data_IF_074977042176
#
_entry.id   IF_074977042176
#
_cell.length_a   1.000
_cell.length_b   1.000
_cell.length_c   1.000
_cell.angle_alpha   90.00
_cell.angle_beta   90.00
_cell.angle_gamma   90.00
#
_symmetry.space_group_name_H-M   'P 1'
#
loop_
_entity.id
_entity.type
_entity.pdbx_description
1 polymer ?
#
# COMPACT_ATOMS: atom_id res chain seq x y z
N UNK A 1 -36.42 0.78 -11.34
CA UNK A 1 -35.11 -0.16 -10.41
C UNK A 1 -34.76 -0.89 -11.16
N UNK A 2 -33.63 -0.50 -12.04
CA UNK A 2 -33.04 -1.32 -13.10
C UNK A 2 -32.27 -2.56 -12.11
N UNK A 3 -32.45 -4.02 -11.94
CA UNK A 3 -31.78 -4.83 -10.78
C UNK A 3 -30.77 -5.09 -11.81
N UNK A 4 -29.73 -4.61 -11.34
CA UNK A 4 -28.40 -5.26 -11.76
C UNK A 4 -27.59 -6.14 -11.70
N UNK A 5 -28.30 -7.17 -12.65
CA UNK A 5 -27.33 -8.58 -12.65
C UNK A 5 -26.03 -8.46 -12.65
N UNK A 6 -25.76 -8.80 -11.54
CA UNK A 6 -24.22 -9.28 -11.47
C UNK A 6 -24.09 -10.04 -12.03
N UNK A 7 -22.77 -10.75 -12.56
CA UNK A 7 -22.54 -11.77 -13.13
C UNK A 7 -21.89 -12.77 -12.06
N UNK A 8 -21.96 -14.29 -11.76
CA UNK A 8 -21.35 -14.35 -10.92
C UNK A 8 -19.76 -14.57 -10.74
N UNK A 9 -19.78 -14.42 -10.06
CA UNK A 9 -17.96 -13.99 -9.78
C UNK A 9 -16.56 -14.59 -10.26
N UNK A 10 -16.06 -13.54 -10.46
CA UNK A 10 -14.88 -14.42 -11.48
C UNK A 10 -13.78 -14.79 -10.40
N UNK A 11 -13.83 -16.16 -11.05
CA UNK A 11 -12.84 -17.01 -10.03
C UNK A 11 -11.20 -16.01 -10.14
N UNK A 12 -11.08 -15.65 -9.09
CA UNK A 12 -8.98 -15.34 -8.76
C UNK A 12 -8.35 -16.30 -9.40
N UNK A 13 -7.80 -15.95 -10.81
CA UNK A 13 -6.62 -16.52 -11.29
C UNK A 13 -5.21 -16.40 -10.93
N UNK A 14 -4.23 -16.85 -11.04
CA UNK A 14 -3.02 -16.56 -11.15
C UNK A 14 -2.34 -15.37 -12.49
N UNK A 15 -1.51 -14.63 -12.06
CA UNK A 15 -1.23 -13.78 -13.18
C UNK A 15 -0.92 -14.60 -14.09
N UNK A 16 -0.75 -13.71 -15.13
CA UNK A 16 -0.45 -13.98 -16.78
C UNK A 16 0.58 -13.65 -16.89
N UNK A 17 1.28 -13.68 -18.64
CA UNK A 17 2.65 -13.80 -18.54
C UNK A 17 2.50 -13.52 -20.23
N UNK A 18 3.16 -12.78 -21.00
CA UNK A 18 3.33 -12.71 -22.43
C UNK A 18 4.34 -12.08 -22.78
N UNK A 19 5.03 -13.04 -23.00
CA UNK A 19 6.65 -12.87 -22.87
C UNK A 19 7.36 -12.68 -21.65
N UNK A 20 8.12 -11.43 -21.43
CA UNK A 20 8.47 -11.23 -20.23
C UNK A 20 7.54 -10.73 -19.41
N UNK A 21 6.27 -9.95 -20.10
CA UNK A 21 5.58 -9.05 -19.20
C UNK A 21 4.42 -9.33 -18.51
N UNK A 22 3.92 -9.35 -17.27
CA UNK A 22 2.70 -9.88 -16.44
C UNK A 22 1.32 -8.91 -17.32
N UNK A 23 0.62 -9.34 -17.06
CA UNK A 23 -0.62 -9.27 -17.85
C UNK A 23 -1.91 -8.88 -16.20
N UNK A 24 -2.04 -7.52 -16.75
CA UNK A 24 -3.80 -7.02 -15.43
C UNK A 24 -4.82 -8.43 -15.72
N UNK A 25 -5.18 -8.08 -14.44
CA UNK A 25 -6.34 -9.06 -14.21
C UNK A 25 -7.79 -8.91 -15.14
N UNK A 26 -7.79 -7.28 -15.41
CA UNK A 26 -8.40 -6.75 -16.61
C UNK A 26 -7.80 -5.76 -17.55
N UNK A 27 -8.06 -5.75 -18.53
CA UNK A 27 -7.43 -4.41 -19.37
C UNK A 27 -7.29 -3.12 -18.45
N UNK A 28 -6.08 -2.47 -18.53
CA UNK A 28 -5.59 -1.48 -18.27
C UNK A 28 -4.93 -0.32 -18.83
N UNK A 29 -5.72 0.87 -18.96
CA UNK A 29 -4.81 1.95 -19.82
C UNK A 29 -3.91 3.05 -19.34
N UNK A 30 -2.46 2.19 -18.87
CA UNK A 30 -1.39 2.34 -18.70
C UNK A 30 -0.83 3.48 -19.19
N UNK A 31 -0.22 4.64 -18.94
CA UNK A 31 -0.22 6.02 -19.86
C UNK A 31 1.63 5.95 -20.32
N UNK A 32 1.54 6.46 -21.47
CA UNK A 32 2.99 6.19 -22.26
C UNK A 32 4.00 7.70 -22.40
N UNK A 33 4.48 7.35 -23.50
CA UNK A 33 5.28 9.00 -23.99
C UNK A 33 4.34 10.28 -23.79
N UNK A 34 3.19 9.76 -24.70
CA UNK A 34 2.12 10.59 -24.90
C UNK A 34 1.42 11.42 -23.75
N UNK A 35 1.33 10.77 -22.77
CA UNK A 35 0.15 11.05 -21.41
C UNK A 35 1.75 12.23 -20.81
N UNK A 36 2.74 11.67 -20.83
CA UNK A 36 3.87 12.74 -19.92
C UNK A 36 3.70 14.38 -21.21
N UNK A 37 3.76 14.31 -22.04
CA UNK A 37 3.00 15.43 -22.75
C UNK A 37 2.19 16.12 -22.61
N UNK A 38 1.23 15.86 -21.77
CA UNK A 38 -0.04 15.66 -21.22
C UNK A 38 0.04 16.36 -19.84
N UNK A 39 0.68 15.69 -19.32
CA UNK A 39 0.66 15.74 -17.64
C UNK A 39 2.16 16.87 -17.36
N UNK A 40 3.37 16.98 -18.16
CA UNK A 40 4.30 17.74 -18.47
C UNK A 40 3.64 19.24 -18.21
N UNK A 41 3.05 19.78 -18.93
CA UNK A 41 2.72 21.72 -18.58
C UNK A 41 1.37 21.31 -17.82
N UNK A 42 0.97 20.63 -16.98
CA UNK A 42 -0.30 20.60 -16.07
C UNK A 42 0.83 20.36 -14.53
N UNK A 43 1.90 19.19 -14.57
CA UNK A 43 2.47 19.43 -13.18
C UNK A 43 3.31 20.55 -13.14
N UNK A 44 3.79 21.81 -14.16
CA UNK A 44 4.83 22.61 -13.87
C UNK A 44 4.38 24.15 -14.04
N UNK A 45 2.74 24.03 -14.67
CA UNK A 45 2.08 25.45 -14.69
C UNK A 45 0.97 25.00 -14.01
N UNK A 46 0.24 24.11 -13.36
CA UNK A 46 -0.83 24.20 -12.55
C UNK A 46 -0.44 24.81 -11.22
N UNK A 47 -1.97 25.31 -10.87
CA UNK A 47 -2.05 26.18 -9.69
C UNK A 47 -2.30 25.24 -8.49
N UNK A 48 -2.62 24.15 -8.72
CA UNK A 48 -2.65 22.83 -7.82
C UNK A 48 -1.77 23.33 -6.07
N UNK A 49 -2.26 22.92 -5.18
CA UNK A 49 -1.47 22.99 -4.03
C UNK A 49 -1.24 21.78 -3.66
N UNK A 50 -0.39 20.65 -4.62
CA UNK A 50 -0.14 19.38 -4.39
C UNK A 50 0.99 19.13 -2.82
N UNK A 51 1.55 19.98 -2.42
CA UNK A 51 2.36 19.98 -1.75
C UNK A 51 1.74 20.51 -0.34
N UNK A 52 2.07 20.46 0.66
CA UNK A 52 1.70 21.55 2.41
C UNK A 52 2.61 22.52 1.92
N UNK A 53 1.89 23.70 2.40
CA UNK A 53 2.86 25.25 2.23
C UNK A 53 3.58 25.24 3.95
N UNK A 54 3.01 24.65 4.81
CA UNK A 54 3.84 24.90 6.20
C UNK A 54 3.95 23.05 6.53
N UNK A 55 5.32 23.21 7.41
CA UNK A 55 6.04 21.57 7.83
C UNK A 55 4.55 20.90 8.15
N UNK A 56 4.78 19.91 8.20
CA UNK A 56 3.63 19.04 9.06
C UNK A 56 4.54 18.09 10.24
N UNK A 57 3.58 17.86 10.92
CA UNK A 57 4.44 17.40 12.35
C UNK A 57 5.30 18.64 13.41
N UNK A 58 6.53 17.84 14.02
CA UNK A 58 6.72 16.20 13.87
C UNK A 58 5.88 15.52 14.50
N UNK A 59 6.12 14.22 13.83
CA UNK A 59 5.50 13.24 13.77
C UNK A 59 6.38 12.17 14.35
N UNK A 60 5.72 11.73 15.45
CA UNK A 60 6.97 10.74 16.53
C UNK A 60 6.58 9.89 16.76
N UNK A 61 6.96 8.27 16.92
CA UNK A 61 6.44 6.82 17.10
C UNK A 61 7.44 6.72 18.81
N UNK A 62 7.14 6.59 20.20
CA UNK A 62 7.98 6.07 21.00
C UNK A 62 7.84 4.34 20.95
N UNK A 63 9.21 4.21 20.15
CA UNK A 63 9.50 2.76 20.03
C UNK A 63 9.15 1.84 21.69
N UNK A 64 8.68 2.24 22.67
CA UNK A 64 9.11 1.31 24.01
C UNK A 64 7.72 1.09 23.60
N UNK A 65 6.50 1.37 23.01
CA UNK A 65 4.71 0.81 23.06
C UNK A 65 5.19 -0.47 21.74
N UNK A 66 6.27 -0.89 21.30
CA UNK A 66 6.29 -2.46 20.73
C UNK A 66 6.96 -3.40 21.99
N UNK A 67 6.91 -3.22 23.06
CA UNK A 67 7.88 -4.10 24.02
C UNK A 67 6.36 -5.16 24.44
N UNK A 68 4.75 -4.42 24.21
CA UNK A 68 4.14 -4.86 24.82
C UNK A 68 3.50 -5.19 23.11
N UNK A 69 2.26 -6.48 23.24
CA UNK A 69 1.89 -6.79 22.17
C UNK A 69 0.62 -6.01 22.36
N UNK A 70 -0.27 -5.83 21.42
CA UNK A 70 -1.50 -5.09 21.10
C UNK A 70 -2.36 -5.95 21.99
N UNK A 71 -3.60 -4.94 23.04
CA UNK A 71 -4.62 -5.58 23.57
C UNK A 71 -5.35 -6.72 23.04
N UNK A 72 -5.76 -5.82 21.81
CA UNK A 72 -6.81 -6.23 20.53
C UNK A 72 -6.61 -7.23 19.70
N UNK A 73 -4.77 -7.17 20.10
CA UNK A 73 -4.34 -8.24 18.80
C UNK A 73 -4.35 -8.17 17.42
N UNK A 74 -4.70 -6.63 17.13
CA UNK A 74 -4.35 -5.94 16.32
C UNK A 74 -3.82 -4.44 16.13
N UNK A 75 -2.56 -4.05 15.89
CA UNK A 75 -2.23 -2.64 15.81
C UNK A 75 -1.31 -2.05 14.63
N UNK A 76 -1.73 -0.97 14.02
CA UNK A 76 -1.44 -0.68 12.92
C UNK A 76 -0.40 0.75 13.45
N UNK A 77 1.17 0.72 12.71
CA UNK A 77 1.45 2.75 12.65
C UNK A 77 2.05 2.98 11.53
N UNK A 78 0.98 3.71 11.24
CA UNK A 78 1.36 3.94 10.03
C UNK A 78 2.33 5.21 9.58
N UNK A 79 3.31 5.24 8.84
CA UNK A 79 4.13 5.89 8.45
C UNK A 79 3.99 7.00 7.52
N UNK A 80 2.95 6.75 7.15
CA UNK A 80 2.88 8.20 5.81
C UNK A 80 2.73 7.10 4.47
N UNK A 81 1.93 7.57 3.37
CA UNK A 81 1.70 6.94 2.18
C UNK A 81 1.47 5.93 2.07
N UNK A 82 1.86 4.74 2.12
CA UNK A 82 1.86 2.99 1.84
C UNK A 82 2.65 2.12 2.92
N UNK A 83 3.30 2.98 3.57
CA UNK A 83 4.37 2.34 4.83
C UNK A 83 3.63 2.15 5.84
N UNK A 84 3.90 0.69 6.71
CA UNK A 84 2.98 0.70 7.87
C UNK A 84 3.65 -0.13 8.49
N UNK A 85 3.72 -0.24 9.80
CA UNK A 85 4.01 -1.58 10.78
C UNK A 85 2.84 -2.12 11.21
N UNK A 86 2.44 -3.63 11.00
CA UNK A 86 1.25 -4.13 11.33
C UNK A 86 1.20 -5.13 12.20
N UNK A 87 1.12 -5.14 13.53
CA UNK A 87 1.28 -5.92 14.67
C UNK A 87 -0.09 -7.23 14.39
N UNK A 88 -0.47 -7.91 14.08
CA UNK A 88 -1.37 -9.33 14.06
C UNK A 88 -1.36 -10.34 14.51
N UNK A 89 -2.14 -10.56 15.55
CA UNK A 89 -2.24 -11.69 16.50
C UNK A 89 -1.13 -12.44 16.70
N UNK A 90 0.18 -11.37 17.14
CA UNK A 90 1.57 -11.84 17.55
C UNK A 90 2.46 -11.91 16.75
N UNK A 91 2.12 -11.27 15.39
CA UNK A 91 2.95 -11.24 14.04
C UNK A 91 3.13 -10.39 13.90
N UNK A 92 4.02 -9.44 13.73
CA UNK A 92 5.29 -8.40 12.90
C UNK A 92 5.34 -8.10 11.52
N UNK A 93 4.45 -7.61 10.86
CA UNK A 93 5.08 -6.70 9.29
C UNK A 93 5.16 -6.00 8.73
N UNK A 94 5.88 -5.32 8.22
CA UNK A 94 6.68 -4.49 8.24
C UNK A 94 6.29 -4.56 5.91
N UNK A 95 5.05 -3.19 5.97
CA UNK A 95 4.70 -3.33 5.08
C UNK A 95 5.47 -2.26 3.78
N UNK A 96 5.82 -2.39 2.45
CA UNK A 96 6.31 -1.08 1.54
C UNK A 96 7.12 -0.25 2.20
N UNK A 97 8.43 -0.54 2.33
CA UNK A 97 8.83 0.25 3.06
C UNK A 97 9.52 1.55 3.10
N UNK A 98 9.22 2.24 2.79
CA UNK A 98 10.18 3.93 2.50
C UNK A 98 10.53 4.68 3.56
N UNK A 99 11.70 4.72 3.51
CA UNK A 99 12.65 5.90 4.28
C UNK A 99 13.34 6.81 4.03
N UNK A 100 13.09 6.79 2.89
CA UNK A 100 14.29 7.00 1.48
C UNK A 100 13.85 8.87 0.92
N UNK A 101 14.51 10.28 0.98
CA UNK A 101 13.73 11.13 1.73
C UNK A 101 12.68 11.31 0.02
N UNK A 102 13.22 10.54 -1.46
CA UNK A 102 12.56 11.23 -2.71
C UNK A 102 12.11 9.57 -2.98
N UNK A 103 10.66 9.37 -3.53
CA UNK A 103 10.41 8.21 -4.05
C UNK A 103 10.81 8.54 -5.30
N UNK A 104 12.30 7.82 -5.67
CA UNK A 104 12.28 7.90 -6.90
C UNK A 104 13.70 7.42 -6.82
N UNK A 105 15.01 7.08 -7.97
CA UNK A 105 15.97 6.22 -8.50
C UNK A 105 17.01 6.95 -7.76
N UNK A 106 17.14 8.74 -7.17
CA UNK A 106 17.84 9.24 -6.97
C UNK A 106 17.39 10.20 -5.83
N UNK A 107 18.45 10.44 -4.77
CA UNK A 107 17.84 11.16 -3.88
C UNK A 107 17.96 12.89 -3.89
N UNK A 108 18.62 13.30 -5.43
CA UNK A 108 18.65 14.49 -5.45
C UNK A 108 17.28 15.31 -6.60
N UNK A 109 16.69 14.51 -7.07
CA UNK A 109 15.44 14.85 -7.92
C UNK A 109 14.56 14.03 -7.60
N UNK A 110 13.12 14.14 -7.83
CA UNK A 110 12.06 13.43 -7.14
C UNK A 110 11.23 13.76 -6.15
N UNK A 111 10.38 13.04 -6.55
CA UNK A 111 9.42 13.94 -5.22
C UNK A 111 9.74 13.25 -3.82
N UNK A 112 9.70 14.61 -3.04
CA UNK A 112 10.53 14.48 -1.82
C UNK A 112 8.96 14.45 -0.49
N UNK A 113 9.56 13.60 0.17
CA UNK A 113 8.48 13.31 1.33
C UNK A 113 7.96 14.55 1.77
N UNK A 114 6.25 15.12 2.47
CA UNK A 114 6.22 16.01 3.22
C UNK A 114 6.50 15.97 4.32
N UNK A 115 7.05 14.96 5.19
CA UNK A 115 7.61 15.05 6.67
C UNK A 115 8.24 13.92 6.98
N UNK A 116 9.59 13.69 8.06
CA UNK A 116 10.54 12.93 8.49
C UNK A 116 9.67 11.33 8.38
N UNK A 117 10.25 10.16 8.51
CA UNK A 117 9.65 9.30 8.75
C UNK A 117 9.49 9.33 10.23
N UNK A 118 8.34 9.14 10.93
CA UNK A 118 8.05 9.08 12.87
C UNK A 118 8.77 8.23 13.39
N UNK A 119 9.04 7.28 12.94
CA UNK A 119 10.25 5.94 13.93
C UNK A 119 11.56 6.09 12.80
N UNK A 120 12.62 6.09 13.55
CA UNK A 120 13.80 6.09 13.14
C UNK A 120 14.10 4.28 12.31
N UNK A 121 14.81 3.88 11.34
CA UNK A 121 15.15 2.67 11.19
C UNK A 121 15.70 1.78 12.46
N UNK A 122 16.59 2.31 13.00
CA UNK A 122 16.84 1.67 14.27
C UNK A 122 16.10 1.02 15.35
N UNK A 123 14.76 2.06 15.73
CA UNK A 123 13.95 1.90 16.56
C UNK A 123 12.78 1.15 16.15
N UNK A 124 12.62 0.20 15.10
CA UNK A 124 12.36 -0.81 14.52
C UNK A 124 12.36 -2.33 15.41
N UNK A 125 11.23 -2.84 15.65
CA UNK A 125 11.28 -3.66 16.52
C UNK A 125 11.75 -5.01 16.05
N UNK A 126 11.42 -6.01 16.60
CA UNK A 126 11.88 -7.41 15.48
C UNK A 126 10.94 -7.85 14.65
N UNK A 127 10.75 -7.57 13.32
CA UNK A 127 10.11 -8.28 12.41
C UNK A 127 10.07 -9.73 12.00
N UNK A 128 9.27 -9.82 11.45
CA UNK A 128 8.59 -11.51 11.09
C UNK A 128 8.69 -11.54 9.93
N UNK A 129 8.28 -10.50 9.13
CA UNK A 129 7.93 -10.50 7.50
C UNK A 129 8.44 -8.61 6.99
N UNK A 130 8.59 -8.91 6.33
CA UNK A 130 8.77 -7.44 5.22
C UNK A 130 8.05 -8.20 3.89
N UNK A 131 6.67 -6.93 3.64
CA UNK A 131 6.08 -7.44 2.49
C UNK A 131 6.17 -6.25 1.62
N UNK A 132 6.42 -6.49 0.45
CA UNK A 132 6.39 -5.37 -1.10
C UNK A 132 5.46 -6.09 -2.11
N UNK A 133 4.63 -5.28 -2.43
CA UNK A 133 3.26 -4.87 -2.74
C UNK A 133 4.20 -4.89 -4.62
N UNK A 134 4.81 -4.20 -5.03
CA UNK A 134 5.35 -4.61 -6.22
C UNK A 134 6.82 -3.03 -6.50
N UNK A 135 7.28 -2.95 -7.46
CA UNK A 135 8.52 -1.82 -7.66
C UNK A 135 8.88 -0.71 -7.40
N UNK A 136 7.59 -0.04 -7.58
CA UNK A 136 7.47 1.40 -7.47
C UNK A 136 8.64 2.17 -6.56
N UNK A 137 9.15 3.35 -6.63
CA UNK A 137 10.06 3.68 -5.49
C UNK A 137 9.53 4.40 -4.08
N UNK A 138 7.79 4.23 -4.54
CA UNK A 138 7.07 4.79 -3.44
C UNK A 138 6.91 3.52 -2.60
N UNK A 139 7.07 2.75 -2.74
CA UNK A 139 6.61 0.88 -1.70
C UNK A 139 7.98 0.63 -1.60
N UNK A 140 8.89 0.88 -2.69
CA UNK A 140 10.17 -0.34 -2.55
C UNK A 140 11.62 0.94 -2.78
N UNK A 141 11.61 1.70 -1.57
CA UNK A 141 12.94 2.46 -0.83
C UNK A 141 14.15 1.87 -1.27
N UNK A 142 14.99 1.66 -2.16
CA UNK A 142 16.22 1.38 -2.33
C UNK A 142 17.13 1.57 -1.70
N UNK A 143 17.23 2.37 -1.03
CA UNK A 143 18.67 3.29 0.41
C UNK A 143 17.68 2.41 1.63
N UNK A 144 16.48 2.15 1.83
CA UNK A 144 15.32 1.70 2.63
C UNK A 144 16.10 0.23 2.91
N UNK A 145 15.41 -0.02 1.77
CA UNK A 145 15.58 -2.14 2.01
C UNK A 145 17.51 -2.24 2.16
N UNK A 146 18.64 -1.33 1.34
CA UNK A 146 19.92 -1.35 1.66
C UNK A 146 20.46 -2.03 3.32
N UNK A 147 19.56 -0.57 3.90
CA UNK A 147 19.80 -0.58 4.97
C UNK A 147 19.35 -1.90 5.69
N UNK A 148 17.62 -2.02 5.86
CA UNK A 148 17.14 -3.40 6.58
C UNK A 148 18.11 -4.36 6.17
N UNK A 149 18.64 -4.88 5.30
CA UNK A 149 18.91 -5.85 4.46
C UNK A 149 20.21 -6.42 5.40
N UNK A 150 20.53 -5.32 6.36
CA UNK A 150 21.70 -5.34 7.46
C UNK A 150 21.24 -5.20 8.90
N UNK A 151 20.08 -4.94 8.94
CA UNK A 151 19.27 -4.82 10.23
C UNK A 151 18.99 -6.16 11.22
N UNK A 152 19.74 -6.07 12.91
CA UNK A 152 19.30 -7.31 13.31
C UNK A 152 18.36 -7.65 13.40
N UNK A 153 17.05 -6.84 14.15
CA UNK A 153 15.86 -6.91 13.93
C UNK A 153 15.13 -7.88 12.70
N UNK A 154 15.49 -7.77 11.49
CA UNK A 154 15.47 -8.53 10.23
C UNK A 154 16.10 -9.62 10.14
N UNK A 155 17.28 -9.61 11.21
CA UNK A 155 17.70 -11.09 10.45
C UNK A 155 17.06 -12.28 10.08
N UNK A 156 15.94 -12.95 10.73
CA UNK A 156 15.44 -13.80 10.88
C UNK A 156 13.95 -13.51 10.05
N UNK A 157 14.04 -12.37 9.49
CA UNK A 157 12.66 -11.70 8.66
C UNK A 157 12.33 -12.47 7.59
N UNK A 158 11.09 -12.86 6.81
CA UNK A 158 10.42 -13.28 5.85
C UNK A 158 10.83 -11.97 4.48
N UNK A 159 11.28 -12.00 3.31
CA UNK A 159 10.66 -10.86 2.35
C UNK A 159 9.61 -11.98 1.73
N UNK A 160 8.79 -11.25 1.41
CA UNK A 160 7.32 -11.70 0.40
C UNK A 160 7.11 -11.04 -0.22
N UNK A 161 7.43 -11.30 -1.54
CA UNK A 161 6.92 -10.05 -3.22
C UNK A 161 6.28 -10.94 -4.25
N UNK A 162 5.58 -10.21 -5.03
CA UNK A 162 5.19 -10.95 -6.25
C UNK A 162 6.40 -10.84 -6.62
N UNK A 163 6.30 -12.14 -7.39
CA UNK A 163 6.91 -12.36 -8.80
C UNK A 163 8.47 -11.51 -9.08
N UNK A 164 9.25 -11.42 -9.30
CA UNK A 164 10.38 -10.47 -10.19
C UNK A 164 10.73 -9.79 -9.37
N UNK A 165 10.04 -9.46 -8.34
CA UNK A 165 10.63 -8.38 -7.29
C UNK A 165 11.48 -8.64 -6.06
N UNK A 166 11.66 -9.82 -5.98
CA UNK A 166 13.17 -10.42 -5.27
C UNK A 166 14.09 -10.37 -6.08
N UNK A 167 14.27 -10.40 -7.28
CA UNK A 167 15.52 -10.18 -8.17
C UNK A 167 16.28 -8.44 -7.58
N UNK A 168 15.19 -7.39 -7.37
CA UNK A 168 15.49 -6.75 -7.63
C UNK A 168 16.08 -6.45 -5.46
N UNK A 169 15.36 -6.69 -4.62
CA UNK A 169 15.87 -7.45 -3.59
C UNK A 169 17.29 -7.46 -3.35
N UNK A 170 17.68 -8.26 -3.69
CA UNK A 170 18.76 -9.27 -3.72
C UNK A 170 19.75 -8.08 -4.51
N UNK A 171 19.69 -7.10 -5.24
CA UNK A 171 20.37 -6.54 -6.14
C UNK A 171 20.99 -5.80 -4.15
N UNK A 172 19.76 -5.39 -3.59
CA UNK A 172 20.03 -4.37 -2.90
C UNK A 172 20.15 -5.36 -1.41
N UNK A 173 20.51 -6.28 -1.15
CA UNK A 173 21.16 -6.98 -0.32
C UNK A 173 20.80 -7.90 0.45
N UNK A 174 19.60 -7.86 0.25
CA UNK A 174 18.47 -9.47 0.67
C UNK A 174 18.97 -10.53 0.38
N UNK A 175 19.08 -11.21 1.50
CA UNK A 175 19.22 -12.72 1.18
C UNK A 175 18.10 -13.30 0.67
N UNK A 176 18.62 -14.19 -0.39
CA UNK A 176 17.57 -15.03 -1.44
C UNK A 176 16.94 -16.09 -0.68
N UNK A 177 17.69 -16.89 0.04
CA UNK A 177 17.23 -17.66 1.27
C UNK A 177 16.01 -17.39 2.37
N UNK A 178 16.31 -15.61 2.47
CA UNK A 178 15.09 -15.13 2.88
C UNK A 178 13.71 -14.50 1.81
N UNK A 179 13.52 -14.77 0.64
CA UNK A 179 12.70 -14.64 -0.14
C UNK A 179 11.92 -15.37 -0.42
N UNK A 180 10.53 -15.12 -0.46
CA UNK A 180 9.36 -16.04 -1.17
C UNK A 180 8.60 -14.86 -1.88
N UNK A 181 8.63 -15.27 -3.60
CA UNK A 181 8.24 -14.82 -4.01
C UNK A 181 6.69 -15.43 -4.44
N UNK A 182 5.40 -14.79 -4.61
CA UNK A 182 3.92 -15.07 -4.91
C UNK A 182 3.44 -14.94 -6.02
N UNK A 183 3.05 -15.97 -6.79
CA UNK A 183 2.29 -15.18 -8.18
C UNK A 183 0.36 -14.98 -6.90
N UNK A 184 -0.21 -13.87 -8.19
CA UNK A 184 -1.73 -14.42 -7.52
C UNK A 184 -1.82 -15.16 -7.08
N UNK A 185 -2.92 -15.62 -5.73
CA UNK A 185 -3.51 -16.52 -5.33
C UNK A 185 -2.86 -17.43 -4.62
N UNK A 186 -1.32 -17.34 -4.86
CA UNK A 186 -0.48 -17.95 -3.78
C UNK A 186 -0.17 -17.80 -2.63
N UNK A 187 0.09 -18.39 -1.29
CA UNK A 187 0.04 -17.88 0.20
C UNK A 187 1.44 -18.57 0.57
N UNK A 188 1.82 -17.76 2.14
CA UNK A 188 2.58 -18.24 2.96
C UNK A 188 2.24 -17.81 4.35
N UNK A 189 2.59 -18.69 4.57
CA UNK A 189 2.86 -18.71 6.10
C UNK A 189 3.83 -17.92 7.08
N UNK A 190 3.45 -17.23 7.58
CA UNK A 190 3.95 -16.25 8.93
C UNK A 190 4.08 -16.80 10.50
N UNK A 191 4.55 -17.59 11.33
CA UNK A 191 3.81 -17.49 12.19
C UNK A 191 2.45 -18.70 12.32
N UNK A 192 1.91 -17.68 12.97
CA UNK A 192 0.19 -17.86 12.72
C UNK A 192 -0.67 -17.27 11.90
N UNK A 193 -0.32 -16.20 11.19
CA UNK A 193 -1.01 -15.35 9.94
C UNK A 193 -0.35 -16.01 8.69
N UNK A 194 -1.43 -16.32 7.86
CA UNK A 194 -1.36 -16.28 6.63
C UNK A 194 -1.50 -14.82 5.51
N UNK A 195 0.26 -14.86 4.50
CA UNK A 195 -0.39 -13.92 3.55
C UNK A 195 -0.03 -14.41 2.15
N UNK A 196 -1.08 -13.88 1.80
CA UNK A 196 -1.82 -14.34 -0.05
C UNK A 196 -1.70 -12.88 -0.62
N UNK A 197 -1.00 -13.81 -1.90
CA UNK A 197 -0.81 -12.16 -2.65
C UNK A 197 -1.99 -12.38 -3.48
N UNK A 198 -2.80 -11.17 -3.88
CA UNK A 198 -3.84 -11.49 -4.65
C UNK A 198 -3.96 -10.37 -5.62
N UNK A 199 -4.56 -10.10 -6.78
CA UNK A 199 -4.89 -9.51 -7.80
C UNK A 199 -4.87 -8.11 -7.58
N UNK A 200 -4.06 -7.17 -7.96
CA UNK A 200 -4.51 -5.80 -8.16
C UNK A 200 -4.41 -5.38 -9.75
N UNK A 201 -5.06 -4.19 -9.80
CA UNK A 201 -4.99 -3.66 -11.80
C UNK A 201 -4.16 -2.65 -11.56
N UNK A 202 -2.88 -2.82 -11.63
CA UNK A 202 -1.72 -1.63 -11.64
C UNK A 202 -0.91 -2.03 -12.67
N UNK A 203 0.33 -1.69 -12.52
CA UNK A 203 2.02 -2.22 -13.18
C UNK A 203 3.36 -1.94 -12.12
N UNK A 204 4.00 -2.83 -12.81
CA UNK A 204 5.23 -2.45 -12.29
C UNK A 204 6.61 -1.87 -13.45
N UNK A 205 7.77 -1.25 -12.73
CA UNK A 205 8.57 -0.68 -13.40
C UNK A 205 9.41 0.00 -12.82
N UNK A 206 10.68 -0.09 -12.69
CA UNK A 206 11.52 1.50 -12.46
C UNK A 206 12.12 1.94 -13.33
N UNK A 207 11.92 1.80 -14.44
CA UNK A 207 12.01 2.17 -15.65
C UNK A 207 11.47 2.57 -16.93
N UNK A 208 11.66 3.25 -17.89
CA UNK A 208 10.39 3.01 -19.03
C UNK A 208 11.02 1.93 -19.59
N UNK A 209 11.84 0.82 -19.46
CA UNK A 209 11.97 -0.21 -20.40
C UNK A 209 11.76 -1.34 -19.71
N UNK A 210 11.58 -1.32 -18.40
CA UNK A 210 11.26 -2.48 -17.83
C UNK A 210 9.97 -2.65 -16.85
N UNK A 211 8.83 -1.77 -17.78
CA UNK A 211 7.92 -2.17 -17.41
C UNK A 211 6.98 -3.41 -17.53
N UNK A 212 6.03 -3.97 -16.36
CA UNK A 212 5.53 -5.02 -16.35
C UNK A 212 6.49 -6.50 -16.45
N UNK A 213 7.17 -5.93 -16.46
CA UNK A 213 8.89 -7.35 -16.24
C UNK A 213 8.66 -7.89 -14.40
N UNK A 214 8.29 -7.53 -13.48
CA UNK A 214 8.02 -7.81 -11.80
C UNK A 214 6.21 -7.75 -11.98
N UNK A 215 5.47 -9.09 -10.77
CA UNK A 215 4.30 -8.62 -10.76
C UNK A 215 3.77 -7.58 -9.68
N UNK A 216 3.11 -6.95 -9.62
CA UNK A 216 2.38 -6.38 -8.65
C UNK A 216 1.33 -7.33 -8.02
N UNK A 217 0.93 -6.62 -6.51
CA UNK A 217 -0.18 -7.29 -5.79
C UNK A 217 -0.99 -6.77 -4.82
N UNK A 218 -2.14 -6.97 -4.42
CA UNK A 218 -2.47 -6.92 -3.38
C UNK A 218 -2.44 -7.82 -2.62
N UNK A 219 -2.94 -7.31 -1.00
CA UNK A 219 -2.20 -8.61 0.54
C UNK A 219 -3.71 -9.06 1.01
N UNK A 220 -4.15 -9.97 1.41
CA UNK A 220 -4.60 -10.79 2.60
C UNK A 220 -4.25 -11.06 3.29
N UNK A 221 -3.80 -10.78 4.84
CA UNK A 221 -3.45 -11.25 6.52
C UNK A 221 -4.06 -11.90 6.94
N UNK A 222 -4.44 -12.91 6.90
CA UNK A 222 -5.34 -13.72 8.09
C UNK A 222 -4.71 -14.09 9.07
N UNK A 223 -5.29 -14.07 9.86
CA UNK A 223 -4.63 -14.38 11.43
C UNK A 223 -5.93 -15.13 11.85
N UNK A 224 -5.16 -15.84 13.02
CA UNK A 224 -6.40 -16.35 13.96
C UNK A 224 -7.63 -15.76 14.48
N UNK A 225 -8.12 -14.83 14.48
CA UNK A 225 -8.41 -13.64 15.13
C UNK A 225 -8.80 -12.95 14.46
N UNK A 226 -7.94 -11.96 13.30
CA UNK A 226 -7.90 -10.73 12.39
C UNK A 226 -7.84 -10.87 11.36
N UNK A 227 -8.02 -10.28 10.75
CA UNK A 227 -8.06 -10.03 9.09
C UNK A 227 -7.55 -8.72 8.46
N UNK A 228 -6.61 -8.46 7.84
CA UNK A 228 -6.45 -7.36 7.13
C UNK A 228 -6.18 -7.14 5.17
N UNK A 229 -6.78 -6.97 5.13
CA UNK A 229 -6.23 -6.60 3.26
C UNK A 229 -5.67 -5.37 3.18
N UNK A 230 -5.01 -5.42 2.50
CA UNK A 230 -3.94 -4.01 2.10
C UNK A 230 -4.09 -3.92 0.43
N UNK A 231 -4.72 -3.06 -0.28
CA UNK A 231 -5.08 -2.99 -1.28
C UNK A 231 -3.44 -2.72 -2.36
N UNK A 232 -2.80 -2.03 -1.55
CA UNK A 232 -1.23 -1.50 -2.41
C UNK A 232 -2.21 -0.20 -3.50
N UNK A 233 -1.62 -0.49 -4.60
CA UNK A 233 -1.76 0.69 -5.54
C UNK A 233 -2.71 -0.50 -6.87
N UNK A 234 -3.72 0.19 -6.86
CA UNK A 234 -5.10 -0.44 -7.98
C UNK A 234 -5.79 0.51 -8.68
N UNK A 235 -6.14 0.01 -9.61
CA UNK A 235 -7.56 0.82 -10.21
C UNK A 235 -8.50 0.15 -9.81
N UNK A 236 -9.89 0.49 -9.67
CA UNK A 236 -10.84 -0.40 -9.44
C UNK A 236 -11.75 -1.09 -10.47
N UNK A 237 -11.47 -2.45 -9.66
CA UNK A 237 -12.15 -3.66 -10.87
C UNK A 237 -12.76 -4.57 -10.03
N UNK A 238 -14.06 -5.43 -10.75
CA UNK A 238 -14.92 -5.99 -10.11
C UNK A 238 -14.27 -7.22 -9.32
N UNK A 239 -12.83 -7.85 -9.43
CA UNK A 239 -12.61 -8.98 -8.77
C UNK A 239 -12.17 -8.58 -7.23
N UNK A 240 -12.54 -7.20 -6.56
CA UNK A 240 -12.71 -6.85 -5.13
C UNK A 240 -14.07 -7.57 -4.66
N UNK A 241 -15.09 -7.98 -5.20
CA UNK A 241 -16.12 -9.18 -4.81
C UNK A 241 -15.54 -10.36 -4.36
N UNK A 242 -14.63 -10.41 -5.44
CA UNK A 242 -14.31 -12.08 -4.90
C UNK A 242 -13.50 -12.19 -4.40
N UNK A 243 -12.22 -11.30 -3.88
CA UNK A 243 -11.46 -10.95 -3.23
C UNK A 243 -12.19 -11.00 -1.52
N UNK A 244 -13.08 -10.65 -1.71
CA UNK A 244 -14.13 -10.04 -0.23
C UNK A 244 -14.74 -11.07 0.43
N UNK A 245 -15.34 -12.03 -0.80
CA UNK A 245 -15.71 -13.14 -0.74
C UNK A 245 -14.76 -14.41 -0.45
N UNK A 246 -13.78 -14.66 -0.50
CA UNK A 246 -12.93 -15.29 -0.17
C UNK A 246 -11.70 -15.02 1.01
N UNK A 247 -11.62 -14.31 1.38
CA UNK A 247 -10.71 -13.96 2.30
C UNK A 247 -10.98 -13.04 3.28
N UNK A 248 -12.36 -12.46 3.39
CA UNK A 248 -13.15 -11.36 4.24
C UNK A 248 -13.53 -12.28 5.16
N UNK A 249 -14.46 -11.60 6.70
CA UNK A 249 -14.54 -10.18 6.45
C UNK A 249 -13.14 -9.90 6.73
N UNK A 250 -13.20 -8.89 6.43
CA UNK A 250 -11.74 -7.94 7.05
C UNK A 250 -12.44 -7.47 7.94
N UNK A 251 -11.25 -7.18 9.16
CA UNK A 251 -11.40 -6.02 10.24
C UNK A 251 -10.97 -4.64 9.64
N UNK A 252 -9.73 -4.68 9.10
CA UNK A 252 -9.48 -3.48 8.07
C UNK A 252 -8.80 -4.09 7.25
N UNK A 253 -9.47 -2.51 6.05
CA UNK A 253 -8.83 -2.62 5.04
C UNK A 253 -8.66 -1.40 4.71
N UNK A 254 -7.01 -1.19 3.83
CA UNK A 254 -6.29 -0.66 3.68
C UNK A 254 -6.18 -0.20 2.31
N UNK A 255 -6.73 0.82 1.46
CA UNK A 255 -6.88 1.28 0.68
C UNK A 255 -6.49 2.45 -0.29
N UNK A 256 -5.66 2.83 -1.20
CA UNK A 256 -5.10 4.10 -2.05
C UNK A 256 -6.25 4.84 -1.94
N UNK A 257 -6.13 5.63 -1.53
CA UNK A 257 -7.12 7.56 -2.34
C UNK A 257 -6.41 8.54 -2.64
N UNK A 258 -4.78 8.28 -3.10
CA UNK A 258 -4.37 9.50 -3.29
C UNK A 258 -3.80 9.15 -4.87
N UNK A 259 -3.03 9.84 -5.57
CA UNK A 259 -1.79 9.70 -6.46
C UNK A 259 -2.91 9.93 -7.98
N UNK A 260 -4.36 9.87 -7.89
CA UNK A 260 -5.74 9.53 -8.86
C UNK A 260 -5.71 10.80 -9.84
N UNK A 261 -5.86 10.56 -11.05
CA UNK A 261 -6.45 11.64 -12.25
C UNK A 261 -6.94 10.68 -13.30
N UNK A 262 -8.09 11.41 -14.01
CA UNK A 262 -8.50 10.67 -14.89
C UNK A 262 -8.10 10.11 -15.93
N UNK A 263 -7.26 10.54 -16.03
CA UNK A 263 -6.02 10.26 -17.05
C UNK A 263 -5.05 8.48 -17.10
N UNK A 264 -5.30 8.41 -15.62
CA UNK A 264 -4.84 7.17 -15.32
C UNK A 264 -5.76 6.25 -14.13
N UNK A 265 -7.16 6.49 -14.43
CA UNK A 265 -7.92 6.07 -12.69
C UNK A 265 -8.10 4.56 -13.59
N UNK A 266 -7.37 3.77 -14.34
CA UNK A 266 -7.40 2.35 -14.21
C UNK A 266 -6.12 1.64 -13.64
N UNK A 267 -5.36 2.12 -13.35
CA UNK A 267 -4.15 2.11 -12.44
C UNK A 267 -4.13 2.51 -10.77
N UNK A 268 -5.35 4.28 -10.79
CA UNK A 268 -5.15 4.33 -9.37
C UNK A 268 -6.85 5.11 -9.18
N UNK A 269 -7.12 4.26 -8.28
CA UNK A 269 -8.89 4.05 -8.06
C UNK A 269 -9.30 5.62 -7.46
N UNK A 270 -8.20 6.09 -6.70
CA UNK A 270 -9.13 7.54 -6.10
C UNK A 270 -10.05 7.28 -4.90
N UNK A 271 -10.16 8.36 -4.24
CA UNK A 271 -11.19 8.30 -3.07
C UNK A 271 -12.84 7.91 -3.43
N UNK A 272 -13.09 8.11 -4.54
CA UNK A 272 -14.46 7.79 -4.87
C UNK A 272 -14.28 5.93 -5.08
N UNK A 273 -13.27 5.59 -5.69
CA UNK A 273 -13.35 3.96 -5.88
C UNK A 273 -12.56 3.54 -4.79
N UNK A 274 -11.53 3.91 -3.85
CA UNK A 274 -11.44 3.10 -2.72
C UNK A 274 -12.75 3.18 -2.16
N UNK A 275 -13.97 4.12 -1.49
CA UNK A 275 -15.11 4.16 -0.99
C UNK A 275 -15.70 2.66 -2.04
N UNK A 276 -15.83 2.45 -3.07
CA UNK A 276 -16.52 1.53 -3.83
C UNK A 276 -15.96 -0.12 -3.60
N UNK A 277 -14.71 0.19 -3.73
CA UNK A 277 -13.84 -0.84 -3.68
C UNK A 277 -14.07 -1.31 -1.76
N UNK A 278 -13.87 -0.32 -1.09
CA UNK A 278 -14.35 -0.73 -0.12
C UNK A 278 -15.42 -1.86 0.28
N UNK A 279 -16.66 -1.18 -0.29
CA UNK A 279 -17.91 -1.97 -0.18
C UNK A 279 -17.84 -3.39 -0.82
N UNK A 280 -17.39 -3.06 -2.09
CA UNK A 280 -17.19 -4.40 -3.00
C UNK A 280 -16.76 -5.46 -2.22
N UNK A 281 -15.88 -5.37 -1.82
CA UNK A 281 -15.04 -5.95 -0.51
C UNK A 281 -15.57 -6.96 0.18
N UNK A 282 -16.82 -6.24 0.70
CA UNK A 282 -17.78 -6.58 1.85
C UNK A 282 -18.46 -5.08 2.59
N UNK A 283 -17.67 -4.33 3.05
CA UNK A 283 -17.72 -3.34 3.85
C UNK A 283 -17.85 -3.39 5.30
N UNK A 284 -17.30 -4.48 5.32
CA UNK A 284 -17.13 -4.80 6.67
C UNK A 284 -15.59 -4.21 7.58
N UNK A 285 -15.91 -4.10 9.12
CA UNK A 285 -14.53 -3.55 9.40
C UNK A 285 -14.14 -2.19 9.44
N UNK A 286 -13.12 -1.56 9.33
CA UNK A 286 -13.08 -0.28 9.24
C UNK A 286 -12.03 0.29 7.39
N UNK A 287 -12.20 1.30 7.04
CA UNK A 287 -11.72 1.53 5.78
C UNK A 287 -10.67 2.86 6.44
N UNK A 288 -8.96 2.29 6.05
CA UNK A 288 -7.89 3.06 6.14
C UNK A 288 -7.18 3.86 5.16
N UNK A 289 -7.28 5.07 4.43
CA UNK A 289 -7.23 5.81 3.57
C UNK A 289 -5.36 5.23 3.86
N UNK A 290 -4.52 4.93 2.65
CA UNK A 290 -3.57 4.65 2.21
C UNK A 290 -2.80 5.53 1.12
N UNK A 291 -1.68 5.61 0.75
CA UNK A 291 -0.97 6.41 -0.50
C UNK A 291 -1.39 7.38 -0.84
N UNK A 292 -1.66 8.50 0.14
CA UNK A 292 -1.39 9.77 0.22
C UNK A 292 -0.87 10.59 1.25
N UNK A 293 -0.55 11.99 1.30
CA UNK A 293 0.01 12.79 2.47
C UNK A 293 1.10 12.84 2.74
N UNK A 294 2.11 12.27 2.01
CA UNK A 294 3.58 11.87 1.86
C UNK A 294 4.28 12.66 1.09
N UNK A 295 3.94 11.98 -0.53
CA UNK A 295 4.79 12.36 -1.72
C UNK A 295 3.69 13.15 -2.46
N UNK A 296 4.67 14.66 -3.22
CA UNK A 296 3.68 14.81 -4.71
C UNK A 296 3.73 14.09 -5.74
N UNK A 297 2.51 13.02 -6.21
CA UNK A 297 2.92 11.72 -7.12
C UNK A 297 1.80 12.40 -7.73
N UNK A 298 0.77 13.33 -8.11
CA UNK A 298 -0.19 13.62 -8.71
C UNK A 298 -0.79 14.87 -8.91
N UNK A 299 -1.26 15.03 -9.67
CA UNK A 299 -2.29 16.44 -10.20
C UNK A 299 -3.15 17.23 -9.49
N UNK A 300 -3.52 16.94 -7.87
CA UNK A 300 -4.61 17.36 -7.56
C UNK A 300 -4.20 18.03 -6.01
N UNK A 301 -4.76 18.83 -5.60
CA UNK A 301 -4.46 19.08 -4.19
C UNK A 301 -3.94 17.72 -3.33
N UNK A 302 -2.59 18.06 -2.48
CA UNK A 302 -1.89 17.05 -1.26
C UNK A 302 -3.54 16.42 -0.60
N UNK A 303 -4.77 17.56 -0.10
CA UNK A 303 -5.40 16.97 1.05
C UNK A 303 -6.97 16.48 0.21
N UNK A 304 -6.95 16.93 -0.74
CA UNK A 304 -8.56 16.52 -1.60
C UNK A 304 -8.75 15.16 -1.03
N UNK A 305 -8.13 13.95 -1.56
CA UNK A 305 -8.47 12.78 -1.57
C UNK A 305 -9.01 12.29 -0.16
N UNK A 306 -8.15 12.97 0.99
CA UNK A 306 -8.87 12.95 2.43
C UNK A 306 -9.72 13.06 2.66
N UNK A 307 -10.19 14.60 2.16
CA UNK A 307 -11.36 15.10 2.71
C UNK A 307 -12.15 14.76 1.67
N UNK A 308 -11.96 14.11 0.27
CA UNK A 308 -13.46 12.90 -0.54
C UNK A 308 -13.94 12.58 0.18
N UNK A 309 -13.28 11.50 1.07
CA UNK A 309 -13.26 10.37 1.80
C UNK A 309 -14.18 10.75 3.17
N UNK A 310 -13.60 11.90 3.94
CA UNK A 310 -13.60 12.18 5.20
C UNK A 310 -15.77 12.96 5.18
N UNK A 311 -16.06 13.08 3.55
CA UNK A 311 -16.86 13.49 3.38
C UNK A 311 -18.20 12.17 3.22
N UNK A 312 -17.95 11.30 3.03
CA UNK A 312 -18.38 10.15 2.78
C UNK A 312 -19.37 10.15 4.25
N UNK A 313 -20.50 9.89 3.93
CA UNK A 313 -21.53 9.36 5.17
C UNK A 313 -21.41 7.81 5.58
N UNK A 314 -21.82 7.65 6.92
CA UNK A 314 -22.14 5.96 6.64
C UNK A 314 -20.53 5.27 6.28
N UNK A 315 -19.39 5.90 6.28
CA UNK A 315 -18.21 5.20 6.08
C UNK A 315 -17.39 5.10 7.69
N UNK A 316 -17.34 3.96 7.98
CA UNK A 316 -16.46 3.27 8.94
C UNK A 316 -14.88 3.49 8.70
N UNK A 317 -14.27 4.71 9.33
CA UNK A 317 -13.01 5.14 8.71
C UNK A 317 -12.43 5.26 10.05
N UNK A 318 -11.30 4.58 9.44
CA UNK A 318 -9.63 4.43 10.49
C UNK A 318 -8.40 5.47 9.67
N UNK A 319 -8.51 6.55 10.31
CA UNK A 319 -7.10 7.59 9.86
C UNK A 319 -6.34 7.80 10.87
N UNK A 320 -5.06 7.42 11.20
CA UNK A 320 -4.49 7.49 12.15
C UNK A 320 -3.77 8.35 11.96
N UNK A 321 -3.13 9.30 12.92
CA UNK A 321 -1.84 10.63 12.96
C UNK A 321 -0.56 9.74 12.76
N UNK A 322 -0.08 10.11 11.59
CA UNK A 322 1.50 9.63 11.35
C UNK A 322 2.37 9.15 12.36
N UNK A 323 2.68 7.89 12.53
CA UNK A 323 3.54 7.33 13.58
C UNK A 323 3.13 7.21 14.99
N UNK A 324 1.54 7.42 14.69
CA UNK A 324 0.85 7.26 16.48
C UNK A 324 0.29 5.64 16.00
N UNK A 325 1.28 4.55 16.86
CA UNK A 325 0.93 3.56 17.04
C UNK A 325 -0.92 3.00 17.13
N UNK A 326 -1.75 2.86 16.79
CA UNK A 326 -3.20 2.94 17.02
C UNK A 326 -3.82 1.24 17.05
N UNK A 327 -4.29 0.98 18.19
CA UNK A 327 -5.09 -0.21 18.39
C UNK A 327 -6.40 -0.24 17.06
N UNK A 328 -6.68 -1.02 16.37
CA UNK A 328 -7.74 -1.14 15.66
C UNK A 328 -9.03 -2.35 16.59
N UNK A 329 -9.97 -2.05 16.96
CA UNK A 329 -10.81 -2.08 18.10
C UNK A 329 -12.41 -2.18 16.67
N UNK A 330 -12.90 -3.52 17.10
CA UNK A 330 -14.20 -3.93 16.71
C UNK A 330 -15.07 -2.53 17.11
N UNK A 331 -15.64 -1.44 15.86
CA UNK A 331 -16.27 -0.35 15.70
C UNK A 331 -15.96 0.45 16.19
N UNK A 332 -14.71 0.52 16.68
CA UNK A 332 -14.06 2.16 16.29
C UNK A 332 -13.47 2.57 15.91
N UNK A 333 -13.34 4.12 15.75
CA UNK A 333 -13.36 4.91 14.17
C UNK A 333 -12.32 5.46 15.17
N UNK A 334 -11.64 5.86 13.93
CA UNK A 334 -10.41 6.82 14.47
C UNK A 334 -10.42 7.97 13.32
N UNK A 335 -10.82 9.30 13.32
CA UNK A 335 -10.38 10.37 12.27
C UNK A 335 -10.17 11.74 12.90
N UNK A 336 -8.54 10.78 12.58
CA UNK A 336 -7.88 12.70 13.29
C UNK A 336 -7.26 13.40 11.80
N UNK A 337 -7.37 14.52 11.92
CA UNK A 337 -7.60 15.68 11.25
C UNK A 337 -6.09 16.50 11.04
N UNK A 338 -4.62 15.44 10.98
CA UNK A 338 -3.33 15.97 11.18
C UNK A 338 -3.07 16.93 10.04
N UNK A 339 -3.51 16.72 9.13
CA UNK A 339 -3.02 17.10 7.73
C UNK A 339 -4.07 19.01 7.61
N UNK A 340 -4.44 19.08 8.74
CA UNK A 340 -5.71 20.62 8.38
C UNK A 340 -4.77 21.74 9.38
#
# INVERSE_FOLDING_TARGET
MRKINHPIGMTLLPAKREGKKFLNPVPAKVGGLSLMFKIGPRFFLGAEARSPRHSLGPFHTDPRVFTASPQSGLRITWMGHSTSLIEIDGIRLLIDPVWDERAAPTQWAGPKRFFPAPLALQDLPTIDAVVISHDHYDHLGAGTIRRLATMPQLRNARWITPLGVETILHTLGVDATSCTALNWTESVSVGSVTVSALPARHFSGRSLFNRFETLWASFAFVGPKHRVYYGADSGEWDGFVDIGRQFGPFDLTMLEIGASDPLWADIHMGPEGAVRSFRALGGHGLLMPIHWGLFDLALHPWTKPIESVFAVKDLKLWSPTPGLPSEVIHGEEIRSDWWR
#
